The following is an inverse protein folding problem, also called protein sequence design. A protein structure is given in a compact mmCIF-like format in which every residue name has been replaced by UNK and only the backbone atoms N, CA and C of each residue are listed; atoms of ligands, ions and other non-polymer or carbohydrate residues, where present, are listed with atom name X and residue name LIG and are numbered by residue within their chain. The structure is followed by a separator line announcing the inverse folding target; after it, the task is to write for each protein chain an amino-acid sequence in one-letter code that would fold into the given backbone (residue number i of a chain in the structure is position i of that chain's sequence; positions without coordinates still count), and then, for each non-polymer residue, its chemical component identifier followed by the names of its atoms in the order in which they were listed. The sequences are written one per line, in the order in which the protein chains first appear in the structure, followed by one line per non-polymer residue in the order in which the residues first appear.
data_IF_568311882742
#
_entry.id   IF_568311882742
#
_cell.length_a   1.000
_cell.length_b   1.000
_cell.length_c   1.000
_cell.angle_alpha   90.00
_cell.angle_beta   90.00
_cell.angle_gamma   90.00
#
_symmetry.space_group_name_H-M   'P 1'
#
loop_
_entity.id
_entity.type
_entity.pdbx_description
1 polymer ?
#
# COMPACT_ATOMS: atom_id res chain seq x y z
N UNK A 1 -8.59 37.64 -1.77
CA UNK A 1 -9.84 37.75 -0.94
C UNK A 1 -9.11 36.33 -0.10
N UNK A 2 -9.06 36.68 1.87
CA UNK A 2 -8.78 35.70 2.52
C UNK A 2 -9.37 34.68 2.50
N UNK A 3 -11.17 34.39 2.71
CA UNK A 3 -11.31 33.34 1.91
C UNK A 3 -10.80 32.34 1.05
N UNK A 4 -10.29 33.23 0.06
CA UNK A 4 -10.05 32.17 -0.94
C UNK A 4 -8.27 31.61 -0.57
N UNK A 5 -7.42 32.43 -0.21
CA UNK A 5 -6.23 31.86 0.65
C UNK A 5 -6.67 30.72 1.34
N UNK A 6 -7.29 30.75 2.49
CA UNK A 6 -7.79 29.68 3.54
C UNK A 6 -8.39 28.33 2.68
N UNK A 7 -9.39 28.90 1.93
CA UNK A 7 -9.58 27.64 1.18
C UNK A 7 -8.70 26.63 0.12
N UNK A 8 -8.00 27.42 -0.78
CA UNK A 8 -6.71 26.93 -1.06
C UNK A 8 -5.69 25.92 -0.37
N UNK A 9 -5.41 26.73 1.02
CA UNK A 9 -4.87 25.77 1.84
C UNK A 9 -5.16 24.46 2.58
N UNK A 10 -6.67 24.82 2.48
CA UNK A 10 -7.21 23.51 2.91
C UNK A 10 -7.29 22.56 2.16
N UNK A 11 -7.38 22.82 0.60
CA UNK A 11 -7.19 22.02 -0.70
C UNK A 11 -5.26 21.65 -0.94
N UNK A 12 -4.82 22.24 -0.59
CA UNK A 12 -3.05 21.79 -0.49
C UNK A 12 -3.14 20.59 0.55
N UNK A 13 -3.69 21.32 1.95
CA UNK A 13 -3.48 20.03 2.71
C UNK A 13 -4.19 18.98 2.80
N UNK A 14 -5.19 18.64 2.03
CA UNK A 14 -5.92 17.79 1.87
C UNK A 14 -4.76 16.89 0.61
N UNK A 15 -4.90 16.98 0.07
CA UNK A 15 -3.75 16.77 -1.28
C UNK A 15 -2.87 16.12 -0.29
N UNK A 16 -1.85 16.71 0.49
CA UNK A 16 -0.79 16.70 1.21
C UNK A 16 -1.06 15.18 1.74
N UNK A 17 -2.08 15.15 3.08
CA UNK A 17 -2.66 14.31 3.78
C UNK A 17 -2.61 12.72 3.20
N UNK A 18 -3.54 13.13 2.41
CA UNK A 18 -3.69 12.08 0.96
C UNK A 18 -2.72 10.84 0.44
N UNK A 19 -1.20 12.05 -0.08
CA UNK A 19 -0.31 11.43 -0.29
C UNK A 19 0.49 10.90 0.30
N UNK A 20 0.66 11.50 1.86
CA UNK A 20 1.51 10.68 2.74
C UNK A 20 0.77 9.79 3.40
N UNK A 21 -0.70 9.74 3.52
CA UNK A 21 -1.33 8.59 3.73
C UNK A 21 -1.15 7.47 2.91
N UNK A 22 -1.24 7.86 1.32
CA UNK A 22 -1.11 6.76 0.40
C UNK A 22 0.39 6.02 0.83
N UNK A 23 1.61 6.63 1.01
CA UNK A 23 2.69 6.11 0.73
C UNK A 23 2.78 5.38 1.92
N UNK A 24 2.28 6.00 3.13
CA UNK A 24 2.85 4.72 4.69
C UNK A 24 1.72 3.48 4.21
N UNK A 25 0.55 3.84 3.64
CA UNK A 25 0.25 2.28 3.19
C UNK A 25 0.88 1.32 2.29
N UNK A 26 0.89 2.22 1.35
CA UNK A 26 2.32 0.83 0.41
C UNK A 26 3.63 0.60 1.43
N UNK A 27 4.16 1.50 2.24
CA UNK A 27 5.42 0.90 2.91
C UNK A 27 4.98 -0.10 3.90
N UNK A 28 3.52 0.20 4.01
CA UNK A 28 3.49 -0.81 5.42
C UNK A 28 2.63 -1.81 4.85
N UNK A 29 2.21 -2.28 4.14
CA UNK A 29 1.92 -3.03 3.09
C UNK A 29 3.45 -3.77 2.96
N UNK A 30 4.70 -3.51 2.19
CA UNK A 30 5.36 -3.88 1.81
C UNK A 30 6.44 -4.68 3.31
N UNK A 31 6.03 -4.03 4.27
CA UNK A 31 6.64 -4.46 5.62
C UNK A 31 5.78 -5.72 6.16
N UNK A 32 4.60 -5.78 5.77
CA UNK A 32 3.97 -7.32 6.48
C UNK A 32 4.55 -7.96 5.08
N UNK A 33 4.08 -7.91 3.81
CA UNK A 33 4.79 -8.92 3.10
C UNK A 33 6.29 -9.44 2.91
N UNK A 34 7.40 -8.47 3.50
CA UNK A 34 8.87 -9.13 4.24
C UNK A 34 8.44 -9.74 5.11
N UNK A 35 7.29 -9.61 6.15
CA UNK A 35 7.75 -10.42 7.35
C UNK A 35 6.75 -11.71 7.20
N UNK A 36 5.71 -11.63 6.09
CA UNK A 36 5.72 -12.89 5.70
C UNK A 36 6.75 -13.86 4.58
N UNK A 37 7.59 -13.19 3.63
CA UNK A 37 8.82 -13.81 3.15
C UNK A 37 9.53 -14.38 4.60
N UNK A 38 10.10 -13.52 5.07
CA UNK A 38 10.93 -13.88 6.44
C UNK A 38 10.63 -15.22 7.33
N UNK A 39 8.99 -15.64 7.86
CA UNK A 39 8.28 -16.73 7.63
C UNK A 39 8.38 -17.53 7.19
N UNK A 40 8.23 -17.57 5.51
CA UNK A 40 8.28 -18.34 4.50
C UNK A 40 9.15 -19.17 4.40
N UNK A 41 10.68 -18.15 4.71
CA UNK A 41 11.87 -18.47 4.73
C UNK A 41 12.36 -19.40 5.81
N UNK A 42 12.01 -19.95 7.23
CA UNK A 42 12.41 -20.35 7.92
C UNK A 42 11.72 -21.98 7.83
N UNK A 43 10.28 -21.71 7.22
CA UNK A 43 9.64 -22.75 7.52
C UNK A 43 10.22 -23.85 5.78
N UNK A 44 10.65 -22.83 5.05
CA UNK A 44 11.79 -23.86 3.90
C UNK A 44 12.73 -24.08 4.23
N UNK A 45 13.63 -23.23 4.77
CA UNK A 45 14.68 -23.49 5.57
C UNK A 45 15.05 -24.84 6.26
N UNK A 46 13.76 -25.49 7.48
CA UNK A 46 13.08 -26.18 8.03
C UNK A 46 12.30 -27.31 7.38
N UNK A 47 12.39 -27.75 6.18
CA UNK A 47 11.90 -28.51 5.12
C UNK A 47 10.41 -29.21 5.90
N UNK A 48 10.10 -27.97 5.89
CA UNK A 48 8.28 -28.05 6.15
C UNK A 48 7.64 -27.70 4.80
N UNK A 49 6.86 -28.83 4.82
CA UNK A 49 5.84 -28.92 3.23
C UNK A 49 4.92 -27.53 3.51
N UNK A 50 5.09 -26.58 2.53
CA UNK A 50 4.26 -25.60 2.03
C UNK A 50 3.12 -25.58 1.25
N UNK A 51 2.79 -26.75 1.24
CA UNK A 51 1.30 -27.31 0.47
C UNK A 51 0.30 -27.76 1.62
N UNK A 52 0.33 -27.99 2.84
CA UNK A 52 -0.56 -28.61 3.91
C UNK A 52 -0.04 -27.58 5.37
N UNK A 53 0.95 -26.99 5.54
CA UNK A 53 0.97 -25.44 6.44
C UNK A 53 0.42 -24.32 6.26
N UNK A 54 0.39 -23.99 4.68
CA UNK A 54 0.07 -22.98 4.31
C UNK A 54 -1.53 -22.68 3.74
N UNK A 55 -2.34 -23.92 4.36
CA UNK A 55 -3.57 -24.15 3.63
C UNK A 55 -4.38 -22.59 4.22
N UNK A 56 -3.67 -22.08 5.24
CA UNK A 56 -4.41 -20.82 5.95
C UNK A 56 -4.43 -19.48 5.06
N UNK A 57 -3.27 -19.69 4.39
CA UNK A 57 -2.77 -18.83 3.53
C UNK A 57 -4.02 -18.68 2.25
N UNK A 58 -4.72 -19.55 1.56
CA UNK A 58 -6.18 -19.65 1.11
C UNK A 58 -7.18 -18.81 1.41
N UNK A 59 -6.94 -18.23 2.43
CA UNK A 59 -7.88 -17.77 3.12
C UNK A 59 -7.20 -16.13 3.45
N UNK A 60 -6.76 -15.65 3.06
CA UNK A 60 -6.10 -14.44 3.35
C UNK A 60 -6.04 -13.87 1.50
N UNK A 61 -5.75 -12.59 2.62
CA UNK A 61 -5.27 -11.87 1.32
C UNK A 61 -3.84 -11.77 0.79
N UNK A 62 -3.25 -12.03 1.33
CA UNK A 62 -1.99 -12.35 0.72
C UNK A 62 -1.74 -13.98 -0.24
N UNK A 63 -1.19 -13.08 -1.47
CA UNK A 63 -0.46 -14.74 -2.52
C UNK A 63 1.23 -15.06 -1.99
N UNK A 64 1.24 -16.28 -1.96
CA UNK A 64 2.48 -16.82 -1.93
C UNK A 64 2.56 -17.11 -3.07
N UNK A 65 3.84 -17.31 -4.02
CA UNK A 65 4.58 -18.01 -4.99
C UNK A 65 6.15 -18.09 -4.37
N UNK A 66 6.07 -19.58 -4.31
CA UNK A 66 7.77 -20.21 -4.36
C UNK A 66 8.49 -20.31 -6.07
N UNK A 67 9.61 -19.77 -6.24
CA UNK A 67 10.39 -19.53 -7.45
C UNK A 67 11.79 -20.80 -6.93
N UNK A 68 12.20 -21.64 -7.72
CA UNK A 68 13.07 -22.30 -7.84
C UNK A 68 14.48 -21.14 -8.20
N UNK A 69 15.33 -21.58 -7.68
CA UNK A 69 16.55 -20.96 -8.96
C UNK A 69 16.80 -21.16 -10.29
N UNK A 70 15.95 -21.78 -10.68
CA UNK A 70 15.67 -22.65 -12.29
C UNK A 70 14.56 -21.74 -12.82
N UNK A 71 14.11 -20.56 -12.22
CA UNK A 71 13.04 -20.48 -12.64
C UNK A 71 11.69 -20.71 -13.08
N UNK A 72 11.77 -22.25 -12.11
CA UNK A 72 10.19 -23.10 -12.20
C UNK A 72 9.75 -22.59 -10.70
N UNK A 73 8.10 -22.09 -10.87
CA UNK A 73 7.28 -22.08 -10.21
C UNK A 73 7.21 -23.37 -9.23
N UNK A 74 7.29 -23.64 -7.70
CA UNK A 74 7.28 -24.66 -7.61
C UNK A 74 6.23 -25.11 -6.04
N UNK A 75 5.85 -23.59 -5.64
CA UNK A 75 4.22 -23.70 -5.00
C UNK A 75 3.81 -22.15 -5.44
N UNK A 76 2.19 -22.39 -5.78
CA UNK A 76 1.40 -20.64 -5.66
C UNK A 76 0.43 -21.48 -4.98
N UNK A 77 0.16 -20.12 -4.28
CA UNK A 77 -1.24 -20.09 -3.27
C UNK A 77 -2.74 -20.06 -4.04
N UNK A 78 -2.42 -19.50 -5.47
CA UNK A 78 -3.50 -19.09 -5.98
C UNK A 78 -4.20 -19.79 -6.90
N UNK A 79 -3.06 -20.44 -7.84
CA UNK A 79 -2.88 -21.43 -8.79
C UNK A 79 -1.92 -22.60 -8.32
N UNK A 80 -2.69 -24.62 -9.08
CA UNK A 80 -2.06 -25.22 -9.39
C UNK A 80 -0.91 -25.13 -10.44
N UNK A 81 0.21 -24.92 -9.40
CA UNK A 81 1.51 -24.41 -9.91
C UNK A 81 1.91 -25.85 -11.22
N UNK A 82 2.46 -25.07 -12.31
CA UNK A 82 2.60 -25.58 -14.06
C UNK A 82 2.87 -24.90 -14.89
N UNK A 83 2.40 -23.65 -14.79
CA UNK A 83 2.82 -22.76 -16.27
C UNK A 83 3.28 -21.47 -16.54
N UNK A 84 3.16 -20.84 -15.51
CA UNK A 84 3.88 -19.44 -15.25
C UNK A 84 5.12 -19.61 -14.85
N UNK A 85 6.36 -18.91 -15.88
CA UNK A 85 7.23 -18.42 -15.83
C UNK A 85 7.40 -17.00 -15.05
N UNK A 86 7.92 -16.67 -13.93
CA UNK A 86 7.57 -14.95 -13.20
C UNK A 86 9.55 -14.40 -13.10
N UNK A 87 10.14 -15.41 -13.54
CA UNK A 87 11.51 -14.39 -13.80
C UNK A 87 11.44 -12.94 -14.56
N UNK A 88 10.73 -12.73 -15.48
CA UNK A 88 10.48 -11.17 -15.69
C UNK A 88 10.39 -10.72 -15.42
N UNK A 89 9.46 -10.53 -13.89
CA UNK A 89 8.74 -9.82 -13.17
C UNK A 89 10.37 -9.26 -12.42
N UNK A 90 10.11 -7.99 -12.05
CA UNK A 90 10.64 -6.38 -11.79
C UNK A 90 11.24 -6.84 -10.49
N UNK A 91 10.17 -7.12 -9.56
CA UNK A 91 10.40 -7.51 -8.00
C UNK A 91 11.39 -9.18 -7.97
N UNK A 92 11.49 -9.62 -8.90
CA UNK A 92 12.13 -10.70 -8.53
C UNK A 92 13.27 -10.60 -9.69
N UNK A 93 13.46 -9.86 -10.49
CA UNK A 93 14.65 -9.67 -11.07
C UNK A 93 15.42 -8.79 -9.81
N UNK A 94 15.02 -7.95 -9.25
CA UNK A 94 15.78 -7.58 -8.52
C UNK A 94 15.98 -7.96 -6.94
N UNK A 95 15.27 -9.12 -6.67
CA UNK A 95 15.61 -9.66 -5.69
C UNK A 95 16.60 -10.87 -6.17
N UNK A 96 16.77 -11.32 -7.26
CA UNK A 96 18.19 -11.72 -7.32
C UNK A 96 19.31 -11.00 -7.43
N UNK A 97 19.18 -9.78 -8.18
CA UNK A 97 20.26 -8.95 -8.01
C UNK A 97 20.31 -8.62 -6.81
N UNK A 98 19.88 -8.14 -5.89
CA UNK A 98 20.05 -7.13 -4.71
C UNK A 98 19.70 -8.01 -3.34
N UNK A 99 19.28 -9.23 -3.21
CA UNK A 99 18.54 -10.01 -2.24
C UNK A 99 16.92 -9.62 -1.72
N UNK A 100 16.38 -8.65 -2.40
CA UNK A 100 14.88 -8.36 -2.39
C UNK A 100 15.05 -7.80 -3.64
N UNK A 101 13.32 -7.27 -3.51
CA UNK A 101 13.01 -6.62 -4.77
C UNK A 101 11.25 -6.63 -4.25
N UNK A 102 10.86 -5.05 -5.22
CA UNK A 102 9.58 -4.79 -4.89
C UNK A 102 8.84 -4.35 -6.03
N UNK A 103 7.53 -4.07 -6.42
CA UNK A 103 6.93 -4.05 -7.53
C UNK A 103 5.84 -3.49 -7.29
N UNK A 104 4.92 -2.27 -7.80
CA UNK A 104 3.50 -2.12 -7.80
C UNK A 104 2.76 -1.87 -9.18
N UNK A 105 2.22 -2.77 -9.36
CA UNK A 105 1.11 -3.14 -11.24
C UNK A 105 -0.03 -3.48 -10.77
N UNK A 106 -0.43 -3.32 -12.12
CA UNK A 106 -1.90 -3.57 -12.08
C UNK A 106 -1.85 -5.14 -12.65
N UNK A 107 -2.38 -6.53 -11.61
CA UNK A 107 -2.81 -7.63 -12.04
C UNK A 107 -3.61 -7.51 -13.01
N UNK A 108 -3.78 -8.02 -14.56
CA UNK A 108 -4.59 -9.15 -14.55
C UNK A 108 -5.95 -9.84 -14.72
N UNK A 109 -5.19 -10.73 -13.82
CA UNK A 109 -5.62 -12.10 -13.11
C UNK A 109 -6.59 -11.60 -12.03
N UNK A 110 -6.31 -10.78 -11.11
CA UNK A 110 -6.94 -10.09 -10.04
C UNK A 110 -7.89 -9.17 -10.38
N UNK A 111 -7.68 -8.63 -11.74
CA UNK A 111 -8.05 -7.59 -12.07
C UNK A 111 -8.08 -6.62 -10.84
N UNK A 112 -6.92 -6.07 -10.31
CA UNK A 112 -6.90 -5.23 -9.63
C UNK A 112 -4.71 -5.17 -9.23
N UNK A 113 -4.89 -3.50 -8.63
CA UNK A 113 -3.50 -2.93 -8.44
C UNK A 113 -3.32 -3.60 -7.38
N UNK A 114 -2.09 -4.52 -7.31
CA UNK A 114 -0.95 -5.74 -6.30
C UNK A 114 0.20 -4.52 -6.05
N UNK A 115 0.75 -4.91 -4.69
CA UNK A 115 1.83 -4.62 -4.20
C UNK A 115 2.38 -6.47 -4.41
N UNK A 116 3.70 -6.45 -4.63
CA UNK A 116 4.89 -7.55 -4.45
C UNK A 116 5.66 -7.08 -3.82
N UNK A 117 6.06 -8.54 -3.38
CA UNK A 117 7.66 -8.25 -2.39
C UNK A 117 8.30 -9.68 -2.92
N UNK A 118 9.25 -9.72 -3.56
CA UNK A 118 10.46 -10.18 -3.30
C UNK A 118 11.63 -11.08 -2.32
N UNK A 119 11.96 -12.27 -1.85
CA UNK A 119 13.35 -12.57 -1.65
C UNK A 119 14.13 -13.33 -1.86
N UNK A 120 14.98 -13.47 -2.16
CA UNK A 120 15.89 -14.02 -2.26
C UNK A 120 16.35 -15.11 -1.06
N UNK A 121 16.55 -16.43 -1.22
CA UNK A 121 17.15 -17.08 -0.25
C UNK A 121 18.16 -17.88 -0.62
N UNK A 122 18.86 -18.48 0.69
CA UNK A 122 20.39 -18.92 0.58
C UNK A 122 20.80 -19.98 -0.02
N UNK A 123 19.68 -20.59 -1.06
CA UNK A 123 19.79 -21.87 -2.02
C UNK A 123 19.78 -21.29 -3.36
N UNK A 124 19.36 -19.62 -3.75
CA UNK A 124 19.20 -19.18 -4.66
C UNK A 124 17.66 -19.29 -5.38
N UNK A 125 16.63 -19.88 -4.57
CA UNK A 125 15.13 -19.57 -4.77
C UNK A 125 14.98 -18.19 -4.41
N UNK A 126 13.68 -17.86 -5.02
CA UNK A 126 12.76 -16.82 -4.65
C UNK A 126 11.52 -16.83 -4.08
N UNK A 127 10.97 -16.43 -3.02
CA UNK A 127 9.74 -16.15 -2.38
C UNK A 127 9.28 -14.89 -2.86
N UNK A 128 7.88 -14.85 -3.66
CA UNK A 128 7.21 -13.92 -3.52
C UNK A 128 6.12 -14.10 -3.26
N UNK A 129 6.18 -12.62 -2.51
CA UNK A 129 4.34 -12.71 -1.93
C UNK A 129 3.75 -11.11 -2.48
N UNK A 130 2.57 -11.26 -2.57
CA UNK A 130 1.72 -9.78 -2.71
C UNK A 130 0.51 -10.26 -2.30
N UNK A 131 -0.22 -8.83 -2.53
CA UNK A 131 -1.71 -8.56 -1.89
C UNK A 131 -1.99 -7.53 -2.44
N UNK A 132 -3.74 -7.06 -2.61
CA UNK A 132 -3.94 -6.04 -3.12
C UNK A 132 -3.75 -4.53 -2.80
N UNK A 133 -3.36 -3.57 -3.38
CA UNK A 133 -3.61 -2.19 -3.02
C UNK A 133 -5.07 -2.02 -2.85
N UNK A 134 -5.57 -2.06 -2.02
CA UNK A 134 -6.51 -1.84 -1.77
C UNK A 134 -6.64 -0.52 -1.05
N UNK A 135 -7.30 0.27 -2.54
CA UNK A 135 -7.71 2.12 -2.06
C UNK A 135 -8.72 2.28 -1.19
N UNK A 136 -9.79 1.35 -1.15
CA UNK A 136 -10.69 1.23 0.04
C UNK A 136 -10.26 1.12 1.64
N UNK A 137 -9.19 0.93 1.48
CA UNK A 137 -8.31 0.56 3.40
C UNK A 137 -8.21 1.31 3.42
N UNK A 138 -7.61 1.86 2.55
CA UNK A 138 -6.46 3.75 2.91
C UNK A 138 -7.95 4.49 3.48
N UNK A 139 -8.90 4.70 2.86
CA UNK A 139 -9.80 5.01 3.64
C UNK A 139 -10.54 4.58 4.77
N UNK A 140 -10.98 3.25 5.34
CA UNK A 140 -11.28 2.46 6.24
C UNK A 140 -10.10 3.03 7.19
N UNK A 141 -8.85 2.62 7.59
CA UNK A 141 -8.06 2.47 8.67
C UNK A 141 -7.75 4.17 8.98
N UNK A 142 -8.16 5.51 7.69
CA UNK A 142 -7.75 6.60 8.09
C UNK A 142 -9.11 7.15 8.59
N UNK A 143 -9.24 7.54 10.11
CA UNK A 143 -9.99 7.76 10.82
C UNK A 143 -10.74 9.15 10.31
N UNK A 144 -11.29 9.03 8.75
CA UNK A 144 -11.81 9.67 8.13
C UNK A 144 -12.89 10.58 8.58
N UNK A 145 -13.74 10.38 9.77
CA UNK A 145 -14.41 11.00 10.35
C UNK A 145 -13.99 12.09 11.31
N UNK A 146 -12.76 11.39 11.89
CA UNK A 146 -12.16 13.17 12.43
C UNK A 146 -11.68 13.73 11.33
N UNK A 147 -11.23 13.48 10.50
CA UNK A 147 -10.14 14.40 9.25
C UNK A 147 -11.59 15.31 9.09
N UNK A 148 -13.15 14.70 8.61
CA UNK A 148 -14.14 15.06 8.32
C UNK A 148 -14.63 16.19 8.74
N UNK A 149 -14.81 16.08 10.41
CA UNK A 149 -15.21 16.94 11.30
C UNK A 149 -13.98 17.67 11.52
N UNK A 150 -12.56 17.95 11.23
CA UNK A 150 -11.78 18.81 11.62
C UNK A 150 -11.34 20.07 10.41
N UNK A 151 -12.38 19.56 9.32
CA UNK A 151 -12.35 20.34 8.16
C UNK A 151 -13.65 21.26 8.03
N UNK A 152 -14.90 20.34 8.92
CA UNK A 152 -15.44 21.31 9.12
C UNK A 152 -15.52 21.90 9.87
N UNK A 153 -14.89 22.00 11.14
CA UNK A 153 -14.73 22.91 12.13
C UNK A 153 -13.87 24.09 11.25
N UNK A 154 -12.40 23.85 10.91
CA UNK A 154 -12.02 24.39 10.09
C UNK A 154 -12.33 25.49 9.07
N UNK A 155 -13.50 25.27 8.35
CA UNK A 155 -14.56 26.09 7.70
C UNK A 155 -15.29 26.99 8.20
N UNK A 156 -15.76 26.78 9.19
CA UNK A 156 -16.45 27.58 10.14
C UNK A 156 -15.44 28.14 10.77
N UNK A 157 -14.75 28.13 11.23
CA UNK A 157 -13.95 29.24 11.63
C UNK A 157 -13.32 30.50 11.04
N UNK A 158 -12.84 29.85 9.72
CA UNK A 158 -12.86 30.48 8.24
C UNK A 158 -13.58 31.44 8.03
N UNK A 159 -14.90 30.95 7.83
CA UNK A 159 -16.05 31.80 7.89
C UNK A 159 -16.00 32.75 8.89
N UNK A 160 -16.45 32.84 10.03
CA UNK A 160 -16.66 33.88 11.37
C UNK A 160 -15.69 34.72 11.24
N UNK A 161 -14.28 34.42 11.32
CA UNK A 161 -13.08 35.29 11.37
C UNK A 161 -13.35 36.23 9.96
N UNK A 162 -13.88 35.68 8.19
CA UNK A 162 -13.71 36.21 7.40
C UNK A 162 -15.17 37.62 7.58
N UNK A 163 -16.20 37.14 8.07
CA UNK A 163 -17.13 37.86 8.43
C UNK A 163 -16.78 38.85 9.47
N UNK A 164 -15.60 38.53 10.63
CA UNK A 164 -15.57 39.51 11.53
C UNK A 164 -14.38 40.78 10.98
N UNK A 165 -13.63 40.27 9.99
CA UNK A 165 -12.24 40.70 9.60
C UNK A 165 -12.74 41.97 8.85
N UNK A 166 -14.69 41.37 7.92
CA UNK A 166 -15.11 42.54 6.49
C UNK A 166 -15.69 43.50 7.57
N UNK A 167 -16.42 43.00 8.95
CA UNK A 167 -17.46 44.22 9.95
C UNK A 167 -16.41 45.05 10.67
N UNK A 168 -15.21 44.99 10.90
CA UNK A 168 -14.46 45.71 12.10
C UNK A 168 -13.34 46.46 10.92
N UNK A 169 -13.00 46.12 9.59
CA UNK A 169 -11.80 46.83 9.09
C UNK A 169 -12.35 47.39 7.75
N UNK A 170 -13.34 46.81 7.08
CA UNK A 170 -13.90 47.26 6.29
C UNK A 170 -15.46 48.31 6.28
N UNK A 171 -16.52 48.19 7.50
CA UNK A 171 -17.26 48.85 7.21
C UNK A 171 -16.78 50.71 7.36
N UNK A 172 -15.97 50.71 9.16
CA UNK A 172 -15.49 52.24 9.01
C UNK A 172 -14.54 52.61 8.16
N UNK A 173 -14.45 52.14 6.79
CA UNK A 173 -13.55 52.83 5.97
C UNK A 173 -14.58 53.48 4.76
N UNK A 174 -15.96 53.16 4.72
CA UNK A 174 -17.06 53.35 3.54
C UNK A 174 -17.79 54.55 4.38
N UNK A 175 -17.34 55.39 5.33
CA UNK A 175 -17.67 56.91 5.83
C UNK A 175 -17.03 57.44 5.34
#
# INVERSE_FOLDING_TARGET
SISAIIILSLIIMTGLYFGISNYRYIQNSKSVLLEYDKILEVLIDNNISLNDELSFLKNSNVRVTYISANDTVLFDSYKDSNKDTHADAIEVEEAMKNGYGSSIRYSNEVNKEMVYYALKLNNGSVIRTSMPLDSAIIFKDINIGYYLIALLISILIAVLLSIRITKVILNPLKE
#
